data_IF_671874977070
#
_entry.id   IF_671874977070
#
_cell.length_a   1.000
_cell.length_b   1.000
_cell.length_c   1.000
_cell.angle_alpha   90.00
_cell.angle_beta   90.00
_cell.angle_gamma   90.00
#
_symmetry.space_group_name_H-M   'P 1'
#
loop_
_entity.id
_entity.type
_entity.pdbx_description
1 polymer ?
#
# COMPACT_ATOMS: atom_id res chain seq x y z
N UNK A 1 -5.68 14.22 10.84
CA UNK A 1 -4.79 13.29 10.55
C UNK A 1 -3.45 12.93 10.86
N UNK A 2 -3.42 11.96 11.82
CA UNK A 2 -1.89 11.83 12.43
C UNK A 2 -1.94 10.45 12.85
N UNK A 3 -0.91 9.64 12.25
CA UNK A 3 -1.00 8.63 11.85
C UNK A 3 0.45 7.88 12.87
N UNK A 4 0.49 7.09 13.43
CA UNK A 4 1.98 6.50 14.27
C UNK A 4 1.59 5.21 14.11
N UNK A 5 3.80 4.71 14.31
CA UNK A 5 3.39 3.16 14.11
C UNK A 5 2.93 1.79 13.26
N UNK A 6 2.83 2.27 12.29
CA UNK A 6 2.06 1.80 11.13
C UNK A 6 2.74 1.75 9.56
N UNK A 7 2.08 0.10 9.15
CA UNK A 7 3.14 -0.01 8.17
C UNK A 7 2.39 -0.22 6.97
N UNK A 8 2.78 0.18 6.03
CA UNK A 8 1.93 0.85 4.34
C UNK A 8 2.52 -0.10 3.48
N UNK A 9 1.85 -1.54 2.88
CA UNK A 9 1.90 -1.90 1.58
C UNK A 9 1.22 -1.63 0.15
N UNK A 10 1.99 -0.59 -0.46
CA UNK A 10 1.33 0.42 -1.47
C UNK A 10 1.98 -0.43 -2.76
N UNK A 11 1.27 -0.30 -4.05
CA UNK A 11 1.14 -0.25 -4.87
C UNK A 11 0.66 1.48 -5.64
N UNK A 12 1.75 2.39 -6.13
CA UNK A 12 1.83 3.51 -6.34
C UNK A 12 2.24 4.29 -7.74
N UNK A 13 1.87 5.18 -8.48
CA UNK A 13 2.63 5.78 -9.54
C UNK A 13 3.20 6.89 -9.64
N UNK A 14 2.97 7.58 -8.24
CA UNK A 14 3.96 8.52 -7.09
C UNK A 14 4.55 8.28 -6.31
N UNK A 15 5.15 9.53 -6.18
CA UNK A 15 5.92 9.92 -4.37
C UNK A 15 4.52 9.23 -3.44
N UNK A 16 4.65 8.56 -2.18
CA UNK A 16 3.47 8.66 -1.01
C UNK A 16 4.01 10.21 -0.05
N UNK A 17 2.77 11.15 -0.29
CA UNK A 17 3.15 12.36 0.50
C UNK A 17 2.45 11.95 2.25
N UNK A 18 3.83 12.42 2.80
CA UNK A 18 3.14 11.97 4.35
C UNK A 18 2.52 13.50 5.18
N UNK A 19 2.01 13.69 6.42
CA UNK A 19 1.81 14.68 6.85
C UNK A 19 1.53 14.24 8.23
N UNK A 20 1.67 15.06 9.23
CA UNK A 20 1.56 14.42 10.83
C UNK A 20 1.87 13.24 11.19
N UNK A 21 2.85 12.65 10.42
CA UNK A 21 3.39 11.26 11.00
C UNK A 21 4.07 10.73 11.80
N UNK A 22 4.47 10.16 12.23
CA UNK A 22 5.57 9.63 13.38
C UNK A 22 5.67 7.99 13.32
N UNK A 23 6.91 7.38 13.10
CA UNK A 23 7.25 5.84 12.81
C UNK A 23 6.46 5.14 11.87
N UNK A 24 6.14 5.79 10.57
CA UNK A 24 5.37 5.13 9.62
C UNK A 24 6.91 4.62 8.54
N UNK A 25 6.26 3.43 8.42
CA UNK A 25 7.01 2.28 7.55
C UNK A 25 6.14 2.18 6.07
N UNK A 26 7.61 2.00 4.78
CA UNK A 26 6.28 1.84 3.23
C UNK A 26 7.20 0.51 3.05
N UNK A 27 6.14 -0.75 2.36
CA UNK A 27 6.65 -1.86 2.20
C UNK A 27 5.67 -1.99 0.29
N UNK A 28 6.48 -2.76 -0.67
CA UNK A 28 5.62 -3.12 -1.59
C UNK A 28 4.25 -3.71 -1.54
N UNK A 29 3.66 -3.36 -2.39
CA UNK A 29 2.17 -4.07 -2.06
C UNK A 29 2.34 -5.60 -2.18
N UNK A 30 1.53 -6.41 -1.08
CA UNK A 30 1.81 -7.43 -0.31
C UNK A 30 0.05 -8.18 -0.53
N UNK A 31 -0.64 -8.01 -1.30
CA UNK A 31 -2.44 -8.85 -0.97
C UNK A 31 -2.61 -9.20 -3.04
N UNK A 32 -2.81 -10.42 -2.72
CA UNK A 32 -3.58 -11.17 -3.86
C UNK A 32 -4.78 -11.61 -3.84
N UNK A 33 -5.32 -11.37 -4.52
CA UNK A 33 -7.13 -11.70 -4.89
C UNK A 33 -6.92 -12.16 -6.12
N UNK A 34 -8.32 -12.90 -6.83
CA UNK A 34 -8.52 -13.06 -7.83
C UNK A 34 -9.14 -12.16 -8.62
N UNK A 35 -8.81 -12.03 -9.51
CA UNK A 35 -9.20 -10.31 -10.44
C UNK A 35 -7.90 -9.22 -10.36
N UNK A 36 -7.46 -9.33 -9.09
CA UNK A 36 -6.35 -8.28 -9.03
C UNK A 36 -5.44 -7.74 -10.16
N UNK A 37 -4.83 -8.88 -10.85
CA UNK A 37 -4.27 -8.47 -12.24
C UNK A 37 -4.80 -7.76 -13.40
N UNK A 38 -6.02 -8.20 -13.47
CA UNK A 38 -6.92 -7.12 -14.27
C UNK A 38 -7.50 -5.51 -14.11
N UNK A 39 -7.72 -5.78 -12.43
CA UNK A 39 -7.55 -4.47 -11.80
C UNK A 39 -6.50 -3.67 -11.69
N UNK A 40 -5.68 -4.21 -11.63
CA UNK A 40 -4.32 -3.47 -11.36
C UNK A 40 -4.22 -2.50 -12.82
N UNK A 41 -4.20 -3.75 -13.98
CA UNK A 41 -3.87 -3.18 -15.64
C UNK A 41 -5.18 -2.20 -15.77
N UNK A 42 -6.12 -2.22 -15.21
CA UNK A 42 -7.39 -1.38 -15.73
C UNK A 42 -7.04 0.28 -14.92
N UNK A 43 -6.22 0.18 -13.73
CA UNK A 43 -5.94 1.40 -12.78
C UNK A 43 -4.77 1.96 -13.17
N UNK A 44 -3.86 1.07 -14.83
CA UNK A 44 -2.52 1.49 -14.45
C UNK A 44 -1.48 1.36 -13.79
N UNK A 45 -1.66 0.39 -12.66
CA UNK A 45 -1.07 0.09 -11.63
C UNK A 45 -0.31 -1.67 -11.54
N UNK A 46 -0.53 -1.97 -13.16
CA UNK A 46 0.01 -3.18 -13.30
C UNK A 46 1.71 -3.15 -12.86
N UNK A 47 2.42 -2.40 -13.47
CA UNK A 47 3.93 -1.89 -13.49
C UNK A 47 4.22 -1.93 -12.02
N UNK A 48 4.75 -2.28 -11.28
CA UNK A 48 5.71 -1.71 -10.23
C UNK A 48 6.62 -0.81 -10.17
N UNK A 49 6.39 -0.16 -9.19
CA UNK A 49 7.61 1.46 -9.84
C UNK A 49 8.51 1.75 -8.78
N UNK A 50 8.20 1.09 -7.77
CA UNK A 50 9.73 1.40 -6.86
C UNK A 50 8.62 2.29 -5.75
N UNK A 51 7.94 3.52 -6.54
CA UNK A 51 7.55 4.60 -6.16
C UNK A 51 7.06 4.49 -4.44
N UNK A 52 6.62 3.59 -3.57
CA UNK A 52 6.30 3.24 -2.90
C UNK A 52 7.46 3.50 -1.77
N UNK A 53 8.46 3.39 -2.24
CA UNK A 53 10.11 3.69 -1.23
C UNK A 53 10.38 5.18 -1.29
N UNK A 54 9.92 5.81 -2.26
CA UNK A 54 9.87 7.05 -1.88
C UNK A 54 9.71 8.29 -1.47
N UNK A 55 8.87 8.33 -0.24
CA UNK A 55 7.92 9.59 0.72
C UNK A 55 8.48 10.90 0.82
N UNK A 56 7.41 11.69 0.51
CA UNK A 56 7.51 13.06 0.44
C UNK A 56 7.11 13.67 1.68
N UNK A 57 7.62 13.69 2.95
CA UNK A 57 7.47 14.12 3.89
C UNK A 57 6.79 15.91 4.34
N UNK A 58 5.51 16.98 4.36
CA UNK A 58 5.57 17.80 3.55
C UNK A 58 5.80 18.58 4.79
N UNK A 59 5.73 18.26 6.47
CA UNK A 59 6.05 19.01 7.31
C UNK A 59 8.19 18.56 7.56
N UNK A 60 8.56 18.06 6.74
CA UNK A 60 10.34 18.40 7.65
C UNK A 60 11.05 18.86 5.87
N UNK A 61 10.93 20.35 6.11
CA UNK A 61 11.70 21.03 5.16
C UNK A 61 13.28 20.86 5.69
N UNK A 62 13.78 19.87 5.75
CA UNK A 62 15.44 19.88 6.00
C UNK A 62 16.07 19.09 5.30
N UNK A 63 17.14 19.43 4.85
CA UNK A 63 18.06 18.70 3.77
C UNK A 63 18.55 17.40 4.45
N UNK A 64 18.18 16.86 5.54
CA UNK A 64 18.39 16.08 5.90
C UNK A 64 16.88 14.76 5.94
N UNK A 65 17.07 13.16 5.93
CA UNK A 65 15.86 12.57 5.44
C UNK A 65 15.32 12.59 6.71
N UNK A 66 13.77 12.72 6.95
CA UNK A 66 12.42 12.63 7.58
C UNK A 66 13.28 11.61 8.26
N UNK A 67 12.97 11.52 10.04
CA UNK A 67 12.79 10.30 10.55
C UNK A 67 11.75 9.96 11.17
N UNK A 68 10.51 10.51 10.25
CA UNK A 68 8.88 10.01 10.50
C UNK A 68 8.72 8.93 9.67
N UNK A 69 9.66 8.87 8.72
CA UNK A 69 9.26 7.61 8.05
C UNK A 69 10.23 6.87 7.81
N UNK A 70 10.17 5.90 7.50
CA UNK A 70 11.38 4.47 6.60
C UNK A 70 10.76 3.43 5.63
N UNK A 71 11.67 3.26 4.98
CA UNK A 71 11.42 1.58 4.15
C UNK A 71 11.41 0.34 5.39
N UNK A 72 10.23 -0.43 5.46
CA UNK A 72 10.10 -1.62 6.21
C UNK A 72 11.33 -2.54 5.79
N UNK A 73 11.70 -3.12 6.46
CA UNK A 73 13.28 -4.08 6.10
C UNK A 73 12.29 -5.49 5.69
N UNK A 74 12.67 -6.04 5.04
CA UNK A 74 12.24 -7.54 4.63
C UNK A 74 11.60 -8.68 5.47
N UNK A 75 12.67 -8.24 6.57
CA UNK A 75 12.19 -9.82 8.00
C UNK A 75 11.15 -9.19 8.53
N UNK A 76 10.55 -7.95 8.45
CA UNK A 76 10.02 -7.18 9.40
C UNK A 76 8.53 -7.90 8.81
N UNK A 77 8.52 -7.73 6.66
CA UNK A 77 7.35 -7.94 5.98
C UNK A 77 6.47 -9.04 6.35
N UNK A 78 5.22 -8.41 6.21
CA UNK A 78 3.99 -9.47 6.02
C UNK A 78 4.15 -10.09 4.33
N UNK A 79 4.28 -11.56 4.64
CA UNK A 79 4.14 -12.47 3.28
C UNK A 79 2.74 -12.19 2.53
N UNK A 80 2.93 -12.51 0.95
CA UNK A 80 1.59 -11.85 0.64
C UNK A 80 0.79 -12.74 0.51
N UNK A 81 -0.74 -11.94 1.09
CA UNK A 81 -1.69 -12.46 1.61
C UNK A 81 -2.55 -12.77 0.44
N UNK A 82 -3.09 -14.09 0.53
CA UNK A 82 -4.43 -14.18 -0.64
C UNK A 82 -5.35 -14.22 0.15
N UNK A 83 -6.40 -13.65 -0.58
CA UNK A 83 -8.08 -13.18 -0.11
C UNK A 83 -8.91 -13.88 -0.98
N UNK A 84 -8.28 -14.66 -1.78
CA UNK A 84 -9.17 -14.48 -2.99
C UNK A 84 -10.72 -15.36 -2.70
N UNK A 85 -10.08 -16.32 -1.45
CA UNK A 85 -11.23 -16.67 -0.67
C UNK A 85 -12.53 -16.03 -0.01
N UNK A 86 -12.36 -14.54 0.21
CA UNK A 86 -13.28 -13.84 0.93
C UNK A 86 -13.78 -13.40 -0.18
N UNK A 87 -13.59 -12.92 -1.21
CA UNK A 87 -14.52 -12.38 -2.27
C UNK A 87 -15.48 -13.53 -3.06
N UNK A 88 -15.49 -14.27 -2.76
CA UNK A 88 -16.40 -15.61 -3.32
C UNK A 88 -17.71 -15.58 -2.64
N UNK A 89 -17.73 -15.00 -1.36
CA UNK A 89 -19.02 -14.35 -0.19
C UNK A 89 -19.77 -13.19 -0.54
N UNK A 90 -18.62 -12.00 -1.36
CA UNK A 90 -19.48 -11.10 -1.91
C UNK A 90 -20.73 -11.21 -2.89
N UNK A 91 -19.61 -11.95 -3.89
CA UNK A 91 -20.63 -11.99 -5.51
C UNK A 91 -21.57 -12.85 -5.37
N UNK A 92 -21.35 -13.83 -4.31
CA UNK A 92 -22.42 -14.88 -4.48
C UNK A 92 -24.01 -14.29 -3.48
N UNK A 93 -23.67 -12.93 -3.13
CA UNK A 93 -24.98 -11.66 -2.12
C UNK A 93 -25.32 -11.37 -2.95
N UNK A 94 -24.85 -10.60 -4.02
CA UNK A 94 -25.14 -9.77 -5.59
C UNK A 94 -25.91 -10.66 -6.44
N UNK A 95 -25.61 -11.63 -6.74
CA UNK A 95 -26.35 -12.35 -7.78
C UNK A 95 -27.87 -13.01 -6.99
N UNK A 96 -28.67 -12.04 -6.07
CA UNK A 96 -29.54 -12.67 -5.99
C UNK A 96 -30.91 -11.23 -6.35
N UNK A 97 -30.70 -10.55 -6.96
CA UNK A 97 -31.87 -9.88 -7.81
C UNK A 97 -31.68 -9.69 -9.11
N UNK A 98 -32.08 -10.78 -9.65
CA UNK A 98 -33.00 -10.72 -11.02
C UNK A 98 -34.67 -11.58 -10.50
#
# INVERSE_FOLDING_TARGET
HQTTNTDFYLRVRSRPIVEYTNRVRFAPYALFYRGIEEELQQSDLKDETGMWSNVDDFRWLRAVSSPNWSVLPEDDRLPLADISDLKAEEDAVSGKHI
#
